data_IF_272322372101
#
_entry.id   IF_272322372101
#
_cell.length_a   1.000
_cell.length_b   1.000
_cell.length_c   1.000
_cell.angle_alpha   90.00
_cell.angle_beta   90.00
_cell.angle_gamma   90.00
#
_symmetry.space_group_name_H-M   'P 1'
#
loop_
_entity.id
_entity.type
_entity.pdbx_description
1 polymer ?
#
# COMPACT_ATOMS: atom_id res chain seq x y z
N UNK A 1 41.33 58.21 29.81
CA UNK A 1 40.01 59.12 30.41
C UNK A 1 38.86 59.12 30.65
N UNK A 2 37.87 59.23 31.37
CA UNK A 2 36.38 58.94 31.40
C UNK A 2 35.32 59.69 30.74
N UNK A 3 34.48 59.52 30.40
CA UNK A 3 32.85 60.14 30.97
C UNK A 3 32.15 60.90 29.86
N UNK A 4 31.12 60.20 30.33
CA UNK A 4 29.84 59.95 29.64
C UNK A 4 28.75 61.61 29.15
N UNK A 5 27.89 60.71 27.96
CA UNK A 5 26.84 62.45 27.34
C UNK A 5 25.86 61.74 26.72
N UNK A 6 25.05 60.94 28.44
CA UNK A 6 23.49 61.16 28.06
C UNK A 6 22.31 60.65 26.98
N UNK A 7 22.10 59.58 26.64
CA UNK A 7 20.44 59.41 26.70
C UNK A 7 19.58 60.52 26.42
N UNK A 8 19.04 59.89 24.68
CA UNK A 8 17.59 60.17 24.33
C UNK A 8 16.59 59.19 24.74
N UNK A 9 15.67 59.07 25.43
CA UNK A 9 14.43 58.10 25.80
C UNK A 9 13.57 58.84 24.38
N UNK A 10 12.74 57.72 23.74
CA UNK A 10 11.60 57.67 22.52
C UNK A 10 10.74 56.43 22.59
N UNK A 11 9.86 56.49 23.27
CA UNK A 11 8.93 55.69 23.13
C UNK A 11 8.88 54.01 22.37
N UNK A 12 8.55 53.12 23.49
CA UNK A 12 8.00 51.77 23.73
C UNK A 12 7.09 51.37 22.01
N UNK A 13 7.69 51.10 20.86
CA UNK A 13 6.12 50.49 20.21
C UNK A 13 6.64 48.74 20.28
N UNK A 14 5.97 48.32 21.12
CA UNK A 14 5.41 47.36 21.05
C UNK A 14 5.52 46.12 19.94
N UNK A 15 6.01 45.22 20.60
CA UNK A 15 6.10 43.72 20.27
C UNK A 15 5.21 43.37 18.88
N UNK A 16 5.65 43.20 17.64
CA UNK A 16 4.86 42.97 16.86
C UNK A 16 5.71 41.03 17.10
N UNK A 17 5.13 40.39 17.57
CA UNK A 17 5.24 39.13 17.56
C UNK A 17 5.56 38.59 16.45
N UNK A 18 6.82 38.05 15.91
CA UNK A 18 7.18 37.20 14.99
C UNK A 18 6.51 36.02 15.31
N UNK A 19 5.73 35.75 14.43
CA UNK A 19 5.02 34.42 14.08
C UNK A 19 6.47 33.41 13.33
N UNK A 20 7.32 33.14 14.76
CA UNK A 20 7.72 31.74 14.23
C UNK A 20 6.46 30.87 14.14
N UNK A 21 6.75 30.39 12.91
CA UNK A 21 5.32 28.93 12.53
C UNK A 21 6.26 28.37 13.42
N UNK A 22 5.45 27.94 14.54
CA UNK A 22 6.61 26.77 15.46
C UNK A 22 6.36 25.42 14.26
N UNK A 23 7.57 24.61 14.59
CA UNK A 23 7.88 23.37 14.07
C UNK A 23 6.31 22.73 14.47
N UNK A 24 5.56 22.20 13.57
CA UNK A 24 3.95 22.18 13.56
C UNK A 24 4.47 20.26 14.79
N UNK A 25 4.44 19.80 16.10
CA UNK A 25 4.70 18.54 16.30
C UNK A 25 4.41 17.49 15.28
N UNK A 26 5.65 16.46 14.98
CA UNK A 26 6.13 15.54 13.43
C UNK A 26 4.24 14.72 14.07
N UNK A 27 3.77 14.28 15.63
CA UNK A 27 2.66 13.58 15.78
C UNK A 27 1.17 14.33 14.64
N UNK A 28 0.92 16.02 15.35
CA UNK A 28 0.24 16.94 14.65
C UNK A 28 0.07 16.49 13.56
N UNK A 29 1.23 17.05 12.41
CA UNK A 29 1.55 17.04 10.83
C UNK A 29 1.15 15.84 10.26
N UNK A 30 1.45 14.91 10.95
CA UNK A 30 1.79 13.22 10.75
C UNK A 30 0.01 13.17 10.38
N UNK A 31 -0.97 13.02 11.54
CA UNK A 31 -2.48 13.51 12.02
C UNK A 31 -3.48 14.35 10.50
N UNK A 32 -2.09 15.54 10.38
CA UNK A 32 -3.04 16.24 9.32
C UNK A 32 -2.78 15.48 7.71
N UNK A 33 -1.57 14.80 7.55
CA UNK A 33 -1.55 14.18 6.39
C UNK A 33 -2.36 13.14 6.29
N UNK A 34 -2.47 12.20 7.07
CA UNK A 34 -3.56 11.10 6.87
C UNK A 34 -4.91 11.02 6.64
N UNK A 35 -5.19 12.53 7.31
CA UNK A 35 -6.82 13.14 6.66
C UNK A 35 -7.03 13.70 5.92
N UNK A 36 -5.45 13.84 4.82
CA UNK A 36 -5.55 14.66 3.72
C UNK A 36 -5.46 13.36 2.93
N UNK A 37 -5.12 12.34 2.91
CA UNK A 37 -4.95 10.46 2.31
C UNK A 37 -6.47 10.44 2.59
N UNK A 38 -7.07 10.74 3.42
CA UNK A 38 -8.47 10.09 3.39
C UNK A 38 -9.65 10.72 2.32
N UNK A 39 -9.42 12.41 2.33
CA UNK A 39 -9.61 12.91 1.71
C UNK A 39 -9.76 12.76 0.11
N UNK A 40 -8.35 12.87 -0.20
CA UNK A 40 -7.48 12.42 -1.76
C UNK A 40 -8.76 10.90 -2.04
N UNK A 41 -9.07 10.06 -0.76
CA UNK A 41 -9.63 8.33 -1.03
C UNK A 41 -10.74 8.74 -1.58
N UNK A 42 -11.53 9.87 -0.65
CA UNK A 42 -13.05 10.08 -1.05
C UNK A 42 -13.26 10.54 -2.31
N UNK A 43 -11.92 12.05 -3.02
CA UNK A 43 -12.05 12.18 -3.89
C UNK A 43 -11.64 11.32 -5.27
N UNK A 44 -10.98 10.47 -4.98
CA UNK A 44 -10.57 8.73 -5.95
C UNK A 44 -12.09 8.47 -6.50
N UNK A 45 -12.68 7.42 -5.34
CA UNK A 45 -14.20 7.02 -5.60
C UNK A 45 -14.95 7.79 -6.57
N UNK A 46 -15.13 9.09 -5.84
CA UNK A 46 -16.48 10.15 -6.69
C UNK A 46 -15.76 10.31 -8.14
N UNK A 47 -14.53 10.01 -8.52
CA UNK A 47 -13.98 9.94 -10.20
C UNK A 47 -14.31 9.19 -10.38
N UNK A 48 -13.85 7.52 -9.63
CA UNK A 48 -14.01 6.45 -10.66
C UNK A 48 -15.77 6.25 -10.38
N UNK A 49 -16.45 6.83 -9.86
CA UNK A 49 -18.19 6.60 -9.97
C UNK A 49 -18.48 7.39 -10.94
N UNK A 50 -17.82 9.04 -11.41
CA UNK A 50 -18.13 9.69 -12.43
C UNK A 50 -17.48 8.72 -13.49
N UNK A 51 -16.26 8.19 -13.70
CA UNK A 51 -15.66 7.40 -14.76
C UNK A 51 -16.64 5.96 -15.20
N UNK A 52 -17.46 5.65 -14.06
CA UNK A 52 -18.60 4.82 -14.65
C UNK A 52 -20.02 4.87 -14.98
N UNK A 53 -20.20 5.73 -14.33
CA UNK A 53 -21.42 6.73 -15.01
C UNK A 53 -21.15 7.18 -16.73
N UNK A 54 -19.92 7.57 -17.15
CA UNK A 54 -19.41 8.26 -18.43
C UNK A 54 -19.15 6.37 -19.39
N UNK A 55 -19.05 5.67 -18.74
CA UNK A 55 -18.88 4.25 -19.25
C UNK A 55 -21.05 4.11 -19.80
N UNK A 56 -21.61 4.19 -18.68
CA UNK A 56 -22.93 3.72 -18.86
C UNK A 56 -23.35 4.39 -19.73
N UNK A 57 -23.17 6.03 -19.93
CA UNK A 57 -23.92 6.88 -21.05
C UNK A 57 -23.22 6.18 -22.44
N UNK A 58 -22.01 5.92 -22.41
CA UNK A 58 -21.05 5.84 -23.66
C UNK A 58 -22.10 4.57 -24.17
N UNK A 59 -22.61 3.63 -23.38
CA UNK A 59 -23.16 2.36 -23.69
C UNK A 59 -24.48 2.56 -24.13
N UNK A 60 -25.31 3.35 -23.48
CA UNK A 60 -26.78 4.06 -23.55
C UNK A 60 -26.76 4.60 -25.37
N UNK A 61 -25.81 5.60 -25.17
CA UNK A 61 -25.60 6.14 -26.54
C UNK A 61 -25.35 5.44 -27.68
N UNK A 62 -24.37 4.11 -27.72
CA UNK A 62 -24.31 3.61 -28.82
C UNK A 62 -25.59 2.23 -28.89
N UNK A 63 -26.19 2.03 -28.34
CA UNK A 63 -27.39 1.08 -28.05
C UNK A 63 -28.25 1.94 -29.05
N UNK A 64 -28.74 3.36 -29.04
CA UNK A 64 -29.53 4.29 -30.03
C UNK A 64 -28.36 4.70 -31.00
N UNK A 65 -27.43 4.02 -31.36
CA UNK A 65 -26.45 4.29 -32.76
C UNK A 65 -26.24 5.40 -32.54
N UNK A 66 -25.79 6.33 -31.64
CA UNK A 66 -24.98 7.78 -31.72
C UNK A 66 -23.86 7.53 -31.56
N UNK A 67 -22.86 6.97 -32.26
CA UNK A 67 -21.63 6.80 -32.48
C UNK A 67 -20.73 8.44 -31.84
N UNK A 68 -21.21 9.25 -32.18
CA UNK A 68 -20.77 10.91 -31.74
C UNK A 68 -20.92 11.24 -30.59
N UNK A 69 -22.05 10.89 -29.99
CA UNK A 69 -22.37 11.23 -28.60
C UNK A 69 -21.71 10.41 -27.67
N UNK A 70 -21.80 8.57 -27.66
CA UNK A 70 -21.27 7.96 -27.04
C UNK A 70 -19.50 7.91 -27.14
N UNK A 71 -18.89 8.34 -28.28
CA UNK A 71 -17.36 8.93 -28.60
C UNK A 71 -16.92 10.21 -27.74
N UNK A 72 -17.65 11.16 -27.43
CA UNK A 72 -17.86 12.10 -26.43
C UNK A 72 -17.93 12.11 -24.82
N UNK A 73 -18.70 10.92 -24.42
CA UNK A 73 -18.84 10.41 -23.23
C UNK A 73 -17.95 9.82 -22.74
N UNK A 74 -16.60 8.95 -23.79
CA UNK A 74 -15.41 7.95 -23.82
C UNK A 74 -14.27 9.25 -23.78
N UNK A 75 -14.11 10.50 -24.01
CA UNK A 75 -14.06 11.30 -24.36
C UNK A 75 -13.30 12.24 -22.83
N UNK A 76 -14.87 12.10 -22.31
CA UNK A 76 -14.98 12.88 -21.13
C UNK A 76 -14.40 11.45 -19.11
N UNK A 77 -14.47 10.64 -19.91
CA UNK A 77 -14.00 9.37 -19.25
C UNK A 77 -12.50 9.43 -19.22
N UNK A 78 -11.32 9.42 -19.82
CA UNK A 78 -10.49 9.81 -20.09
C UNK A 78 -9.81 11.06 -19.58
N UNK A 79 -10.68 12.13 -19.77
CA UNK A 79 -10.05 13.42 -18.46
C UNK A 79 -9.89 12.98 -16.90
N UNK A 80 -11.01 12.39 -16.76
CA UNK A 80 -11.20 11.51 -15.05
C UNK A 80 -9.95 10.78 -14.93
N UNK A 81 -10.02 9.91 -16.15
CA UNK A 81 -8.88 8.42 -16.23
C UNK A 81 -7.56 9.78 -15.66
N UNK A 82 -7.22 10.76 -16.28
CA UNK A 82 -5.88 11.85 -16.20
C UNK A 82 -6.23 12.21 -14.52
N UNK A 83 -7.40 12.45 -14.56
CA UNK A 83 -7.76 13.17 -12.93
C UNK A 83 -7.32 11.82 -11.84
N UNK A 84 -7.68 10.95 -11.91
CA UNK A 84 -7.42 9.24 -10.98
C UNK A 84 -6.09 9.26 -10.88
N UNK A 85 -5.27 9.29 -12.00
CA UNK A 85 -3.87 9.00 -11.79
C UNK A 85 -3.11 10.31 -11.03
N UNK A 86 -3.37 11.44 -11.54
CA UNK A 86 -2.64 12.66 -10.11
C UNK A 86 -3.36 12.61 -8.82
N UNK A 87 -4.36 11.88 -8.63
CA UNK A 87 -4.94 11.80 -7.20
C UNK A 87 -3.75 10.43 -6.41
N UNK A 88 -3.79 9.67 -7.35
CA UNK A 88 -2.92 8.54 -6.72
C UNK A 88 -1.40 8.70 -6.58
N UNK A 89 -0.63 9.80 -7.71
CA UNK A 89 0.54 10.07 -7.45
C UNK A 89 0.30 10.69 -5.80
N UNK A 90 -0.70 11.88 -5.44
CA UNK A 90 -0.50 12.48 -4.57
C UNK A 90 -0.76 11.68 -3.52
N UNK A 91 -1.58 10.62 -3.44
CA UNK A 91 -1.72 9.89 -2.39
C UNK A 91 -0.67 9.01 -2.21
N UNK A 92 0.22 8.28 -2.76
CA UNK A 92 1.90 7.82 -3.16
C UNK A 92 2.80 8.92 -2.20
N UNK A 93 2.52 10.00 -2.71
CA UNK A 93 3.69 11.48 -2.33
C UNK A 93 3.28 11.19 -0.86
N UNK A 94 2.08 11.46 -0.36
CA UNK A 94 1.82 11.78 0.48
C UNK A 94 2.24 11.08 1.90
N UNK A 95 1.73 9.33 1.74
CA UNK A 95 2.71 8.13 2.56
C UNK A 95 3.79 7.83 2.56
N UNK A 96 4.14 8.26 1.47
CA UNK A 96 5.90 8.66 1.45
C UNK A 96 6.17 9.51 2.74
N UNK A 97 5.50 10.81 2.64
CA UNK A 97 5.69 11.97 3.65
C UNK A 97 5.45 11.29 5.23
N UNK A 98 4.45 10.45 5.26
CA UNK A 98 3.86 10.46 6.80
C UNK A 98 5.16 9.31 7.42
N UNK A 99 5.67 7.77 6.21
CA UNK A 99 6.78 7.03 6.67
C UNK A 99 7.97 7.72 7.14
N UNK A 100 8.14 8.56 6.51
CA UNK A 100 9.67 9.67 6.49
C UNK A 100 9.37 10.41 7.63
N UNK A 101 8.37 10.55 8.28
CA UNK A 101 7.98 11.71 9.41
C UNK A 101 7.77 10.84 10.66
N UNK A 102 7.58 9.70 10.42
CA UNK A 102 7.52 8.54 11.56
C UNK A 102 8.74 7.87 11.66
N UNK A 103 9.58 7.54 10.45
CA UNK A 103 11.37 7.69 10.64
C UNK A 103 12.22 8.63 11.53
N UNK A 104 11.80 9.85 11.08
CA UNK A 104 12.40 11.06 11.55
C UNK A 104 11.99 11.30 13.32
N UNK A 105 10.76 10.73 13.29
CA UNK A 105 10.43 11.36 14.67
C UNK A 105 11.17 10.19 15.71
N UNK A 106 11.08 8.80 15.63
CA UNK A 106 12.01 7.55 15.91
C UNK A 106 13.23 7.90 16.25
N UNK A 107 13.95 8.32 14.94
CA UNK A 107 15.48 8.87 15.25
C UNK A 107 15.27 9.69 16.05
N UNK A 108 14.58 11.01 16.02
CA UNK A 108 15.17 12.06 17.36
C UNK A 108 14.98 11.00 18.67
N UNK A 109 13.83 10.18 18.66
CA UNK A 109 13.43 9.71 19.97
C UNK A 109 15.22 8.57 20.14
N UNK A 110 15.61 8.16 19.28
CA UNK A 110 17.22 7.27 19.59
C UNK A 110 18.24 8.60 20.08
N UNK A 111 18.38 10.18 19.39
CA UNK A 111 19.10 10.37 19.76
C UNK A 111 19.23 11.00 21.13
N UNK A 112 17.70 11.23 21.81
CA UNK A 112 16.99 11.90 22.96
C UNK A 112 17.45 10.83 23.92
N UNK A 113 17.62 9.35 23.60
CA UNK A 113 18.17 8.38 24.26
C UNK A 113 19.39 8.37 24.66
N UNK A 114 20.34 8.73 23.45
CA UNK A 114 21.70 8.78 23.47
C UNK A 114 22.24 10.30 23.78
N UNK A 115 21.52 11.32 24.00
CA UNK A 115 21.97 12.06 24.87
C UNK A 115 21.98 11.83 26.63
N UNK A 116 20.93 11.30 26.80
CA UNK A 116 20.52 10.79 28.00
C UNK A 116 21.76 9.89 29.01
N UNK A 117 21.77 8.97 28.03
CA UNK A 117 23.00 8.12 28.47
C UNK A 117 24.35 8.98 28.29
N UNK A 118 24.96 9.93 27.39
CA UNK A 118 25.87 10.52 27.72
C UNK A 118 25.83 11.11 28.78
N UNK A 119 25.04 12.10 29.10
CA UNK A 119 25.18 12.73 30.37
C UNK A 119 24.67 12.32 32.09
N UNK A 120 24.57 10.93 31.55
CA UNK A 120 24.11 9.78 32.61
C UNK A 120 26.20 9.61 33.05
N UNK A 121 26.67 8.99 31.79
CA UNK A 121 28.06 9.28 31.75
C UNK A 121 28.96 9.92 32.25
N UNK A 122 28.57 11.19 31.72
CA UNK A 122 29.15 12.02 32.24
C UNK A 122 29.04 12.14 33.70
N UNK A 123 28.34 12.19 34.41
CA UNK A 123 28.07 12.43 35.80
C UNK A 123 29.00 11.15 36.97
N UNK A 124 28.49 10.13 35.95
CA UNK A 124 29.61 8.57 36.55
C UNK A 124 31.13 9.28 36.86
N UNK A 125 31.32 9.94 35.33
CA UNK A 125 33.25 10.00 35.23
C UNK A 125 33.48 11.19 36.58
N UNK A 126 32.09 12.37 36.59
CA UNK A 126 32.48 12.94 37.77
C UNK A 126 32.49 12.34 39.35
N UNK A 127 31.51 11.37 39.11
CA UNK A 127 31.59 11.15 40.97
C UNK A 127 32.35 9.88 41.18
N UNK A 128 33.15 9.20 39.88
CA UNK A 128 34.02 8.48 40.44
C UNK A 128 35.44 8.55 40.60
N UNK A 129 35.86 10.32 39.86
CA UNK A 129 37.11 10.77 39.44
C UNK A 129 37.05 10.30 38.24
N UNK A 130 37.95 11.59 37.51
CA UNK A 130 38.19 11.65 36.11
C UNK A 130 39.28 10.78 35.46
N UNK A 131 40.20 10.53 36.24
CA UNK A 131 41.79 9.48 36.38
C UNK A 131 41.34 8.36 35.80
N UNK A 132 40.26 7.48 36.68
CA UNK A 132 39.90 6.29 36.80
C UNK A 132 38.81 5.70 35.93
N UNK A 133 37.87 6.79 35.05
CA UNK A 133 37.32 6.59 34.53
C UNK A 133 37.08 6.45 32.78
N UNK A 134 38.80 7.18 32.98
CA UNK A 134 39.45 7.34 31.30
C UNK A 134 39.82 5.55 31.00
N UNK A 135 40.81 5.13 31.81
CA UNK A 135 41.00 4.04 31.90
C UNK A 135 39.98 2.96 31.70
N UNK A 136 38.88 3.00 32.73
CA UNK A 136 37.66 2.07 32.41
C UNK A 136 36.85 2.29 30.92
N UNK A 137 37.03 3.54 30.66
CA UNK A 137 36.35 4.25 29.36
C UNK A 137 36.85 3.23 28.04
N UNK A 138 38.26 3.00 28.30
CA UNK A 138 39.26 2.81 27.15
C UNK A 138 39.07 1.37 26.81
N UNK A 139 39.06 0.57 27.96
CA UNK A 139 38.67 -0.98 28.43
C UNK A 139 36.99 -1.14 28.08
N UNK A 140 36.30 -0.16 27.99
CA UNK A 140 34.89 -0.30 27.59
C UNK A 140 35.08 -0.18 25.84
N UNK A 141 35.85 1.04 25.68
CA UNK A 141 35.84 0.87 24.47
C UNK A 141 36.70 -0.41 23.76
N UNK A 142 37.53 -0.81 24.02
CA UNK A 142 37.90 -1.81 23.48
C UNK A 142 36.99 -3.24 23.69
N UNK A 143 36.64 -3.24 24.54
CA UNK A 143 35.09 -4.81 24.81
C UNK A 143 33.98 -4.48 23.36
N UNK A 144 33.53 -2.89 23.29
CA UNK A 144 32.95 -2.45 22.51
C UNK A 144 33.49 -2.83 21.16
N UNK A 145 34.27 -2.21 21.07
CA UNK A 145 35.03 -2.79 19.69
C UNK A 145 35.24 -4.48 18.92
N UNK A 146 35.47 -4.73 20.00
CA UNK A 146 35.77 -6.62 19.89
C UNK A 146 33.96 -6.97 19.89
N UNK A 147 32.98 -6.37 20.58
CA UNK A 147 31.13 -7.17 20.64
C UNK A 147 31.28 -6.83 19.00
N UNK A 148 31.50 -5.65 18.27
CA UNK A 148 31.43 -4.92 17.18
C UNK A 148 32.15 -5.55 16.01
N UNK A 149 33.05 -5.95 16.20
CA UNK A 149 33.10 -7.12 15.21
C UNK A 149 33.03 -8.45 15.41
N UNK A 150 32.50 -9.35 16.45
CA UNK A 150 31.81 -10.59 16.48
C UNK A 150 30.49 -9.91 16.11
N UNK A 151 29.83 -8.10 15.94
CA UNK A 151 28.77 -8.51 15.50
C UNK A 151 28.64 -8.46 14.12
N UNK A 152 29.76 -7.90 13.83
CA UNK A 152 29.97 -7.56 12.43
C UNK A 152 30.42 -9.14 11.68
N UNK A 153 31.28 -9.59 12.11
CA UNK A 153 31.36 -11.30 11.74
C UNK A 153 30.14 -11.96 11.66
N UNK A 154 29.33 -12.07 12.83
CA UNK A 154 27.85 -12.69 12.44
C UNK A 154 26.96 -11.88 11.69
N UNK A 155 26.89 -10.39 11.51
CA UNK A 155 26.07 -9.67 10.58
C UNK A 155 26.02 -9.89 9.17
N UNK A 156 27.33 -9.95 8.91
CA UNK A 156 28.29 -10.69 7.49
C UNK A 156 26.67 -10.95 6.67
N UNK A 157 26.01 -9.78 5.82
CA UNK A 157 24.70 -10.02 5.04
C UNK A 157 25.23 -11.01 4.37
N UNK A 158 24.15 -12.24 4.52
CA UNK A 158 23.52 -13.22 3.43
C UNK A 158 22.48 -11.83 3.11
N UNK A 159 23.23 -10.93 2.29
CA UNK A 159 22.54 -9.80 1.40
C UNK A 159 20.88 -9.80 1.47
N UNK A 160 20.29 -9.60 2.05
CA UNK A 160 18.34 -9.68 1.93
C UNK A 160 18.11 -8.25 1.20
N UNK A 161 19.29 -6.78 0.88
CA UNK A 161 18.73 -5.90 -0.19
C UNK A 161 18.81 -6.34 -1.70
N UNK A 162 19.66 -7.60 -2.08
CA UNK A 162 19.44 -8.39 -3.12
C UNK A 162 18.08 -8.51 -3.33
N UNK A 163 17.18 -8.55 -2.87
CA UNK A 163 15.93 -9.25 -3.38
C UNK A 163 15.46 -8.84 -4.93
N UNK A 164 15.61 -9.48 -6.11
CA UNK A 164 15.15 -8.67 -7.24
C UNK A 164 14.22 -8.47 -7.40
N UNK A 165 13.32 -7.46 -8.29
CA UNK A 165 12.46 -6.88 -8.36
C UNK A 165 11.18 -7.54 -8.79
N UNK A 166 12.12 -8.68 -9.75
CA UNK A 166 11.58 -10.33 -10.08
C UNK A 166 11.19 -11.00 -9.08
N UNK A 167 11.81 -11.04 -7.90
CA UNK A 167 11.79 -11.88 -6.20
C UNK A 167 10.55 -11.17 -6.08
N UNK A 168 10.16 -9.75 -5.56
CA UNK A 168 9.52 -9.28 -4.83
C UNK A 168 7.95 -9.22 -5.73
N UNK A 169 8.41 -9.30 -7.16
CA UNK A 169 6.74 -9.30 -7.94
C UNK A 169 5.93 -10.77 -8.02
N UNK A 170 7.08 -11.88 -8.18
CA UNK A 170 6.81 -13.46 -7.40
C UNK A 170 6.00 -13.29 -6.09
N UNK A 171 6.26 -12.89 -5.22
CA UNK A 171 5.98 -12.63 -4.07
C UNK A 171 4.33 -12.08 -4.17
N UNK A 172 4.59 -11.47 -4.61
CA UNK A 172 3.45 -10.10 -4.94
C UNK A 172 1.71 -11.13 -5.35
N UNK A 173 2.65 -12.03 -6.71
CA UNK A 173 1.88 -12.60 -7.80
C UNK A 173 1.24 -14.16 -6.51
N UNK A 174 2.13 -14.35 -5.91
CA UNK A 174 1.87 -15.88 -4.50
C UNK A 174 0.73 -14.86 -3.88
N UNK A 175 0.81 -14.17 -3.09
CA UNK A 175 -0.03 -13.04 -2.71
C UNK A 175 -1.51 -13.03 -2.84
N UNK A 176 -1.38 -12.79 -4.32
CA UNK A 176 -2.91 -12.46 -4.82
C UNK A 176 -3.66 -13.75 -5.29
N UNK A 177 -2.64 -15.14 -5.50
CA UNK A 177 -3.14 -16.19 -5.97
C UNK A 177 -4.08 -16.71 -4.17
N UNK A 178 -3.43 -16.65 -3.68
CA UNK A 178 -3.63 -16.88 -1.88
C UNK A 178 -4.96 -16.15 -1.67
N UNK A 179 -5.20 -14.90 -2.13
CA UNK A 179 -6.74 -14.22 -1.87
C UNK A 179 -7.75 -15.03 -2.62
N UNK A 180 -7.19 -14.98 -4.04
CA UNK A 180 -8.29 -15.56 -4.83
C UNK A 180 -8.67 -17.44 -4.39
N UNK A 181 -8.00 -18.31 -3.86
CA UNK A 181 -8.19 -19.25 -3.55
C UNK A 181 -8.91 -19.28 -1.94
N UNK A 182 -8.67 -18.14 -1.11
CA UNK A 182 -9.01 -17.71 0.33
C UNK A 182 -11.22 -17.45 -0.55
N UNK A 183 -10.89 -16.74 -1.47
CA UNK A 183 -12.63 -16.23 -2.20
C UNK A 183 -13.31 -17.29 -2.42
N UNK A 184 -12.57 -18.42 -3.23
CA UNK A 184 -13.17 -20.07 -3.96
C UNK A 184 -13.51 -20.48 -2.94
N UNK A 185 -12.87 -20.53 -1.04
CA UNK A 185 -12.94 -21.68 -0.77
C UNK A 185 -14.27 -20.87 0.42
N UNK A 186 -14.49 -19.99 0.39
CA UNK A 186 -15.74 -19.31 0.87
C UNK A 186 -16.61 -19.78 0.33
N UNK A 187 -17.49 -20.72 0.46
CA UNK A 187 -18.67 -21.00 0.12
C UNK A 187 -20.15 -20.06 0.38
N UNK A 188 -20.21 -20.01 -1.60
CA UNK A 188 -21.33 -18.78 -2.15
C UNK A 188 -22.27 -18.85 -0.70
N UNK A 189 -22.32 -17.68 -0.32
CA UNK A 189 -23.63 -17.32 0.66
C UNK A 189 -24.93 -17.14 -0.16
N UNK A 190 -25.55 -18.95 0.21
CA UNK A 190 -26.88 -18.98 -0.15
C UNK A 190 -27.18 -18.75 -1.36
N UNK A 191 -27.00 -20.09 -2.57
CA UNK A 191 -27.14 -20.24 -3.30
C UNK A 191 -28.89 -20.38 -3.43
N UNK A 192 -29.68 -19.22 -4.71
CA UNK A 192 -30.55 -19.15 -4.67
C UNK A 192 -31.40 -20.18 -4.96
N UNK A 193 -32.68 -21.26 -4.62
CA UNK A 193 -33.02 -22.57 -4.64
C UNK A 193 -33.22 -22.57 -6.46
N UNK A 194 -32.16 -23.24 -7.49
CA UNK A 194 -32.53 -23.13 -8.63
C UNK A 194 -33.43 -24.09 -8.78
N UNK A 195 -34.75 -23.98 -9.05
CA UNK A 195 -35.86 -24.60 -9.66
C UNK A 195 -35.22 -25.58 -10.73
N UNK A 196 -34.69 -26.77 -10.32
CA UNK A 196 -34.24 -28.00 -11.80
C UNK A 196 -35.84 -28.31 -12.49
N UNK A 197 -35.71 -28.23 -13.62
CA UNK A 197 -37.01 -28.95 -14.30
C UNK A 197 -36.82 -30.10 -14.01
N UNK A 198 -37.86 -31.36 -13.44
CA UNK A 198 -38.09 -32.48 -13.29
C UNK A 198 -37.74 -33.36 -14.50
N UNK A 199 -37.09 -34.23 -14.61
CA UNK A 199 -36.11 -34.96 -15.48
C UNK A 199 -37.76 -36.21 -16.23
N UNK A 200 -37.47 -35.82 -17.40
CA UNK A 200 -38.59 -36.55 -18.30
C UNK A 200 -38.70 -37.73 -17.58
N UNK A 201 -39.87 -38.38 -17.24
CA UNK A 201 -39.76 -39.88 -16.70
C UNK A 201 -40.62 -40.20 -18.02
N UNK A 202 -40.75 -40.04 -19.54
CA UNK A 202 -41.29 -41.09 -20.61
C UNK A 202 -40.63 -42.26 -20.65
N UNK A 203 -41.05 -43.11 -20.56
CA UNK A 203 -40.09 -44.60 -21.15
C UNK A 203 -39.89 -44.22 -22.66
N UNK A 204 -38.47 -44.22 -23.19
CA UNK A 204 -38.39 -44.17 -24.69
C UNK A 204 -39.20 -45.33 -25.42
N UNK A 205 -39.44 -44.85 -26.33
CA UNK A 205 -40.58 -45.56 -27.37
C UNK A 205 -38.96 -46.95 -27.91
N UNK A 206 -40.05 -48.04 -27.70
CA UNK A 206 -39.02 -49.25 -28.03
C UNK A 206 -39.23 -49.31 -29.81
N UNK A 207 -37.92 -49.27 -29.91
CA UNK A 207 -37.43 -49.67 -31.33
C UNK A 207 -38.18 -50.96 -31.92
N UNK A 208 -39.47 -50.66 -32.73
CA UNK A 208 -39.82 -51.58 -33.37
C UNK A 208 -38.93 -51.75 -34.13
N UNK A 209 -38.61 -53.32 -34.27
CA UNK A 209 -38.20 -54.68 -35.10
C UNK A 209 -36.98 -54.50 -36.38
N UNK A 210 -37.23 -52.87 -36.78
CA UNK A 210 -36.28 -52.80 -38.35
C UNK A 210 -35.19 -52.66 -38.71
N UNK A 211 -34.21 -52.82 -37.30
CA UNK A 211 -33.15 -53.49 -37.35
C UNK A 211 -32.49 -54.89 -37.45
N UNK A 212 -33.17 -55.57 -37.19
CA UNK A 212 -33.22 -57.10 -37.24
C UNK A 212 -33.67 -57.81 -38.78
N UNK A 213 -34.77 -57.00 -39.25
CA UNK A 213 -34.92 -57.16 -41.09
C UNK A 213 -34.21 -56.74 -41.99
N UNK A 214 -33.32 -55.47 -41.36
CA UNK A 214 -32.43 -55.38 -42.22
C UNK A 214 -31.07 -55.73 -41.95
N UNK A 215 -30.46 -56.53 -40.55
CA UNK A 215 -29.71 -57.78 -40.46
C UNK A 215 -29.74 -58.84 -41.49
N UNK A 216 -31.39 -59.27 -41.51
CA UNK A 216 -31.25 -60.77 -42.33
C UNK A 216 -31.15 -60.60 -43.76
N UNK A 217 -31.07 -59.36 -44.24
CA UNK A 217 -31.33 -59.12 -45.40
C UNK A 217 -30.14 -58.79 -45.96
N UNK A 218 -29.16 -58.61 -45.09
CA UNK A 218 -27.34 -58.32 -45.20
C UNK A 218 -26.90 -59.62 -45.26
N UNK A 219 -26.99 -60.54 -44.73
CA UNK A 219 -27.23 -62.13 -44.03
C UNK A 219 -27.06 -63.00 -45.54
N UNK A 220 -28.38 -62.57 -46.07
CA UNK A 220 -28.46 -63.24 -47.32
C UNK A 220 -28.26 -62.66 -48.68
N UNK A 221 -27.20 -61.70 -48.36
CA UNK A 221 -27.02 -61.46 -49.83
C UNK A 221 -25.02 -61.54 -49.60
N UNK A 222 -24.67 -61.58 -48.70
CA UNK A 222 -23.33 -62.26 -48.46
C UNK A 222 -23.59 -63.67 -48.24
N UNK A 223 -24.04 -64.51 -48.11
CA UNK A 223 -24.45 -66.16 -48.47
C UNK A 223 -24.40 -66.24 -49.71
N UNK A 224 -24.58 -65.54 -50.65
CA UNK A 224 -24.96 -65.58 -52.54
C UNK A 224 -23.78 -65.21 -53.20
N UNK A 225 -22.77 -65.38 -53.00
CA UNK A 225 -21.56 -65.09 -53.50
C UNK A 225 -20.53 -66.09 -53.38
#
# INVERSE_FOLDING_TARGET
MNWFGKKKKGAASTTASGSSGGASDPQVTIVKLRENIAMQEKREEHIQRKMNGMVKEAKEKMARKDKKGAMFALKRKKLYEQELDKIQNVKMTLETQVMNLESASQNAQTFKAMDAGKNAMKKIRTDVGIDKVDDMMDDIREEMEMASEISSAIAQPVDPLLADEDELLAELEELEAEDVEDALLTPPAKTPSINLPAVPSNKLPALANDEAEELKKLEAELAGL
#
